data_IF_459439915368
#
_entry.id   IF_459439915368
#
_cell.length_a   1.000
_cell.length_b   1.000
_cell.length_c   1.000
_cell.angle_alpha   90.00
_cell.angle_beta   90.00
_cell.angle_gamma   90.00
#
_symmetry.space_group_name_H-M   'P 1'
#
loop_
_entity.id
_entity.type
_entity.pdbx_description
1 polymer ?
#
# COMPACT_ATOMS: atom_id res chain seq x y z
N UNK A 1 -21.34 -24.02 -7.76
CA UNK A 1 -21.23 -22.89 -9.08
C UNK A 1 -21.16 -21.31 -8.07
N UNK A 2 -20.10 -20.73 -8.33
CA UNK A 2 -19.78 -19.77 -7.50
C UNK A 2 -20.73 -18.36 -7.98
N UNK A 3 -21.22 -17.58 -7.53
CA UNK A 3 -22.31 -16.38 -8.22
C UNK A 3 -21.77 -15.49 -8.34
N UNK A 4 -22.60 -14.57 -9.22
CA UNK A 4 -21.73 -13.15 -9.92
C UNK A 4 -21.84 -12.79 -9.09
N UNK A 5 -22.43 -12.64 -7.71
CA UNK A 5 -21.93 -11.49 -6.51
C UNK A 5 -20.97 -11.91 -5.55
N UNK A 6 -20.19 -13.37 -5.39
CA UNK A 6 -19.17 -13.42 -5.04
C UNK A 6 -17.89 -13.36 -6.12
N UNK A 7 -17.95 -13.45 -7.11
CA UNK A 7 -16.85 -13.18 -8.07
C UNK A 7 -17.06 -11.52 -8.20
N UNK A 8 -17.97 -10.80 -7.85
CA UNK A 8 -17.81 -9.52 -7.92
C UNK A 8 -17.17 -9.13 -6.69
N UNK A 9 -17.28 -9.45 -5.80
CA UNK A 9 -16.91 -9.41 -3.98
C UNK A 9 -15.35 -9.66 -3.90
N UNK A 10 -15.04 -10.76 -4.65
CA UNK A 10 -13.37 -10.92 -4.72
C UNK A 10 -12.69 -10.48 -5.55
N UNK A 11 -13.29 -9.28 -6.71
CA UNK A 11 -12.68 -8.95 -7.50
C UNK A 11 -12.52 -7.25 -6.95
N UNK A 12 -13.07 -6.84 -5.90
CA UNK A 12 -13.29 -6.06 -4.99
C UNK A 12 -11.90 -6.65 -3.93
N UNK A 13 -11.88 -7.18 -3.29
CA UNK A 13 -10.88 -7.46 -2.52
C UNK A 13 -9.48 -7.89 -3.25
N UNK A 14 -9.18 -8.77 -4.04
CA UNK A 14 -8.28 -8.12 -5.21
C UNK A 14 -7.65 -6.62 -5.32
N UNK A 15 -8.44 -5.50 -5.82
CA UNK A 15 -8.22 -4.45 -5.52
C UNK A 15 -8.04 -4.04 -4.27
N UNK A 16 -8.40 -4.25 -3.35
CA UNK A 16 -8.17 -3.85 -1.93
C UNK A 16 -6.58 -4.05 -1.44
N UNK A 17 -6.64 -5.37 -1.42
CA UNK A 17 -4.75 -6.22 -1.42
C UNK A 17 -4.02 -5.03 -2.57
N UNK A 18 -4.04 -4.86 -3.61
CA UNK A 18 -3.54 -4.42 -4.14
C UNK A 18 -3.09 -3.02 -3.81
N UNK A 19 -3.84 -2.18 -3.50
CA UNK A 19 -4.33 -0.64 -2.94
C UNK A 19 -3.56 -0.92 -1.70
N UNK A 20 -3.86 -1.58 -0.87
CA UNK A 20 -2.77 -2.51 0.53
C UNK A 20 -1.11 -2.13 0.48
N UNK A 21 -1.38 -2.98 -0.60
CA UNK A 21 0.82 -3.31 -0.89
C UNK A 21 1.12 -2.02 -1.09
N UNK A 22 0.69 -1.14 -1.73
CA UNK A 22 1.18 0.15 -2.45
C UNK A 22 0.99 0.94 -1.33
N UNK A 23 0.05 0.90 0.16
CA UNK A 23 0.21 1.93 0.79
C UNK A 23 1.39 1.46 1.97
N UNK A 24 1.53 0.46 2.12
CA UNK A 24 2.62 -0.50 2.72
C UNK A 24 3.90 -0.01 1.87
N UNK A 25 4.06 0.21 0.82
CA UNK A 25 5.52 0.52 0.07
C UNK A 25 5.81 2.18 0.06
N UNK A 26 4.38 3.06 0.13
CA UNK A 26 5.01 4.46 0.91
C UNK A 26 5.14 4.90 2.18
N UNK A 27 4.57 3.53 3.21
CA UNK A 27 5.14 3.98 4.67
C UNK A 27 6.36 3.56 4.44
N UNK A 28 6.64 1.95 3.96
CA UNK A 28 8.02 1.87 3.94
C UNK A 28 9.15 3.12 3.61
N UNK A 29 8.79 3.72 2.66
CA UNK A 29 9.42 4.92 1.80
C UNK A 29 9.60 5.95 3.45
N UNK A 30 8.78 6.50 3.88
CA UNK A 30 8.71 6.97 5.06
C UNK A 30 9.31 6.48 5.90
N UNK A 31 9.46 5.28 6.63
CA UNK A 31 9.99 5.05 7.89
C UNK A 31 11.93 5.19 7.07
N UNK A 32 11.49 4.50 5.74
CA UNK A 32 13.32 4.68 5.49
C UNK A 32 14.03 6.17 5.70
N UNK A 33 13.27 7.12 4.99
CA UNK A 33 13.54 8.85 5.23
C UNK A 33 13.93 9.35 6.58
N UNK A 34 13.27 8.11 7.77
CA UNK A 34 13.46 9.15 9.40
C UNK A 34 14.11 7.66 9.79
N UNK A 35 15.12 7.39 9.06
CA UNK A 35 15.75 6.16 9.45
C UNK A 35 14.98 5.31 10.55
N UNK A 36 13.92 4.76 10.12
CA UNK A 36 13.02 3.59 10.94
C UNK A 36 13.27 2.14 10.32
N UNK A 37 14.70 2.11 9.81
CA UNK A 37 15.21 1.02 8.96
C UNK A 37 14.32 -0.41 9.54
N UNK A 38 14.29 -0.95 10.52
CA UNK A 38 13.56 -2.57 10.83
C UNK A 38 12.05 -1.99 10.21
N UNK A 39 11.28 -0.69 10.48
CA UNK A 39 9.90 -0.53 10.62
C UNK A 39 10.03 -0.54 8.63
N UNK A 40 10.94 0.31 8.28
CA UNK A 40 10.83 -0.19 6.68
C UNK A 40 11.11 -1.40 5.70
N UNK A 41 11.29 -2.09 6.58
CA UNK A 41 11.41 -3.39 6.17
C UNK A 41 10.40 -4.28 6.37
N UNK A 42 9.55 -3.99 7.63
CA UNK A 42 8.34 -4.39 8.03
C UNK A 42 7.80 -4.31 6.87
N UNK A 43 6.90 -3.01 6.66
CA UNK A 43 6.22 -2.76 5.55
C UNK A 43 6.36 -3.29 4.05
N UNK A 44 7.50 -3.20 3.93
CA UNK A 44 7.57 -3.87 2.70
C UNK A 44 7.43 -5.29 2.71
N UNK A 45 7.79 -5.80 3.74
CA UNK A 45 7.45 -7.76 3.63
C UNK A 45 5.95 -7.23 3.67
N UNK A 46 5.15 -6.66 4.61
CA UNK A 46 3.76 -6.83 4.42
C UNK A 46 3.48 -6.27 3.03
N UNK A 47 3.64 -5.07 2.43
CA UNK A 47 3.82 -5.03 0.73
C UNK A 47 3.44 -6.27 -0.15
N UNK A 48 4.44 -7.33 -0.35
CA UNK A 48 4.71 -8.32 -0.44
C UNK A 48 3.86 -9.64 -0.12
N UNK A 49 3.65 -9.61 1.04
CA UNK A 49 1.81 -10.47 1.62
C UNK A 49 1.01 -9.88 0.83
N UNK A 50 0.09 -8.83 1.04
CA UNK A 50 -0.81 -8.64 0.09
C UNK A 50 -0.42 -8.42 -1.60
N UNK A 51 0.58 -8.62 -2.13
CA UNK A 51 0.51 -8.92 -3.28
C UNK A 51 0.06 -10.57 -3.65
N UNK A 52 0.97 -11.29 -2.60
CA UNK A 52 0.62 -12.84 -2.34
C UNK A 52 -0.89 -12.92 -2.52
N UNK A 53 -1.63 -12.28 -1.61
CA UNK A 53 -3.15 -12.46 -1.30
C UNK A 53 -4.35 -11.97 -2.63
N UNK A 54 -3.38 -10.98 -3.33
CA UNK A 54 -3.71 -10.41 -4.47
C UNK A 54 -3.79 -11.26 -5.47
N UNK A 55 -2.93 -12.48 -5.97
CA UNK A 55 -2.36 -13.32 -6.69
C UNK A 55 -2.94 -14.40 -6.13
N UNK A 56 -3.89 -14.92 -5.06
CA UNK A 56 -4.76 -16.05 -5.55
C UNK A 56 -5.84 -15.82 -5.16
N UNK A 57 -5.99 -14.42 -5.09
CA UNK A 57 -7.64 -14.23 -5.58
C UNK A 57 -7.87 -14.13 -7.08
N UNK A 58 -6.61 -13.36 -8.20
CA UNK A 58 -6.78 -13.47 -9.20
C UNK A 58 -6.75 -15.02 -9.72
N UNK A 59 -5.66 -15.56 -9.34
CA UNK A 59 -6.13 -17.01 -9.56
C UNK A 59 -7.50 -17.90 -9.60
N UNK A 60 -7.97 -18.04 -8.08
CA UNK A 60 -8.94 -18.11 -8.21
C UNK A 60 -10.48 -17.88 -9.12
N UNK A 61 -10.35 -16.36 -9.43
CA UNK A 61 -11.37 -15.91 -10.16
C UNK A 61 -11.12 -16.45 -11.80
N UNK A 62 -9.85 -16.36 -11.92
CA UNK A 62 -9.60 -17.01 -13.14
C UNK A 62 -9.89 -18.65 -13.28
N UNK A 63 -9.64 -19.06 -12.20
CA UNK A 63 -10.32 -20.74 -12.54
C UNK A 63 -11.29 -21.29 -12.75
N UNK A 64 -11.99 -20.31 -12.14
CA UNK A 64 -14.02 -20.04 -12.14
C UNK A 64 -14.36 -19.28 -13.13
N UNK A 65 -13.45 -19.05 -14.42
CA UNK A 65 -14.00 -18.47 -15.97
C UNK A 65 -14.16 -17.03 -15.63
N UNK A 66 -14.29 -16.59 -14.89
CA UNK A 66 -13.97 -14.70 -14.01
C UNK A 66 -12.97 -14.02 -14.99
N UNK A 67 -13.34 -12.76 -14.86
CA UNK A 67 -12.15 -12.02 -15.68
C UNK A 67 -12.07 -11.23 -14.25
N UNK A 68 -10.90 -11.22 -14.33
CA UNK A 68 -10.09 -10.48 -12.99
C UNK A 68 -10.07 -9.02 -13.26
N UNK A 69 -10.28 -7.66 -13.08
CA UNK A 69 -9.74 -6.54 -13.29
C UNK A 69 -9.48 -5.74 -12.58
N UNK A 70 -8.28 -5.99 -12.77
CA UNK A 70 -7.11 -4.40 -11.33
C UNK A 70 -7.16 -3.58 -12.36
N UNK A 71 -7.81 -2.54 -11.08
CA UNK A 71 -8.08 -1.11 -11.67
C UNK A 71 -7.16 -0.67 -11.03
N UNK A 72 -6.34 0.35 -12.50
CA UNK A 72 -5.57 1.26 -11.85
C UNK A 72 -6.00 2.70 -10.96
N UNK A 73 -5.99 2.28 -9.82
CA UNK A 73 -6.30 3.57 -9.24
C UNK A 73 -5.44 4.96 -9.07
N UNK A 74 -5.57 5.74 -9.97
CA UNK A 74 -4.89 6.75 -9.66
C UNK A 74 -5.28 7.25 -7.75
N UNK A 75 -4.21 7.27 -7.11
CA UNK A 75 -4.07 7.80 -5.92
C UNK A 75 -5.64 8.37 -5.81
N UNK A 76 -6.38 8.76 -4.84
CA UNK A 76 -7.43 9.61 -4.70
C UNK A 76 -6.52 10.86 -4.70
N UNK A 77 -6.38 11.68 -5.99
CA UNK A 77 -5.40 13.28 -5.66
C UNK A 77 -6.12 13.90 -4.91
N UNK A 78 -5.71 14.12 -3.65
CA UNK A 78 -6.36 15.57 -2.70
C UNK A 78 -5.59 15.71 -0.96
N UNK A 79 -4.60 14.79 -1.58
CA UNK A 79 -4.16 14.17 0.16
C UNK A 79 -2.55 13.24 -0.45
N UNK A 80 -1.38 14.43 -0.59
CA UNK A 80 -0.16 14.04 -0.24
C UNK A 80 -0.69 13.37 1.34
N UNK A 81 0.03 12.50 1.59
CA UNK A 81 -0.41 11.40 2.85
C UNK A 81 0.00 13.06 3.81
N UNK A 82 -0.73 13.11 5.16
CA UNK A 82 -0.38 14.53 5.65
C UNK A 82 0.92 14.38 6.72
N UNK A 83 1.11 13.45 6.92
CA UNK A 83 2.86 13.08 7.71
C UNK A 83 3.70 13.28 6.46
N UNK A 84 3.76 13.59 5.13
CA UNK A 84 4.80 14.18 4.38
C UNK A 84 4.81 15.58 4.38
N UNK A 85 4.07 16.50 4.59
CA UNK A 85 3.59 17.87 4.70
C UNK A 85 4.41 17.88 6.27
N UNK A 86 4.17 16.70 7.65
CA UNK A 86 5.18 17.07 8.24
C UNK A 86 6.39 17.14 8.44
N UNK A 87 7.51 16.28 7.55
CA UNK A 87 8.78 16.26 7.81
C UNK A 87 8.98 17.35 6.83
N UNK A 88 8.51 18.31 5.90
CA UNK A 88 9.07 19.37 4.85
C UNK A 88 9.42 20.51 6.68
N UNK A 89 8.60 20.82 7.51
CA UNK A 89 8.60 21.77 8.32
C UNK A 89 9.34 21.71 9.29
N UNK A 90 9.32 20.47 9.97
CA UNK A 90 10.35 20.15 11.72
C UNK A 90 11.42 20.18 11.50
N UNK A 91 12.36 20.22 9.89
CA UNK A 91 13.73 19.87 9.73
C UNK A 91 14.79 20.88 9.93
N UNK A 92 13.83 22.34 9.54
CA UNK A 92 14.85 23.73 9.58
C UNK A 92 14.75 24.27 11.30
N UNK A 93 13.95 23.71 12.45
CA UNK A 93 14.13 24.05 13.58
C UNK A 93 14.93 23.13 14.43
N UNK A 94 15.19 22.14 14.13
CA UNK A 94 16.14 20.94 14.73
C UNK A 94 17.48 21.40 14.65
N UNK A 95 18.10 21.93 13.40
CA UNK A 95 19.25 21.99 12.76
C UNK A 95 20.70 22.79 13.59
N UNK A 96 19.00 24.04 14.19
CA UNK A 96 19.97 25.23 15.09
C UNK A 96 20.13 24.75 16.71
N UNK A 97 19.88 23.40 17.43
CA UNK A 97 20.57 23.06 18.62
C UNK A 97 20.96 21.76 19.26
N UNK A 98 21.99 21.64 18.36
CA UNK A 98 22.76 20.80 19.27
C UNK A 98 24.23 21.84 19.96
N UNK A 99 23.96 21.79 21.30
CA UNK A 99 25.10 22.44 21.98
C UNK A 99 26.32 21.64 21.26
N UNK A 100 27.40 22.33 21.43
CA UNK A 100 28.66 21.82 21.57
C UNK A 100 29.11 20.51 21.77
#
# INVERSE_FOLDING_TARGET
MTTQTMMQKLNAQMNLEFYASNLHLHLSEWCSENRLNGTAIFFRTQAQSNVTHMMRVFNFLKGAGANPIVKARMQLMGTTPRWRSYSGKHLKSMSNAAPR
#
